data_IF_773329707523
#
_entry.id   IF_773329707523
#
_cell.length_a   1.000
_cell.length_b   1.000
_cell.length_c   1.000
_cell.angle_alpha   90.00
_cell.angle_beta   90.00
_cell.angle_gamma   90.00
#
_symmetry.space_group_name_H-M   'P 1'
#
loop_
_entity.id
_entity.type
_entity.pdbx_description
1 polymer ?
#
# COMPACT_ATOMS: atom_id res chain seq x y z
N UNK A 1 30.69 -46.17 11.13
CA UNK A 1 29.31 -45.42 10.88
C UNK A 1 29.95 -44.26 10.14
N UNK A 2 30.12 -44.05 8.91
CA UNK A 2 30.72 -42.91 8.51
C UNK A 2 29.31 -41.85 7.89
N UNK A 3 29.52 -40.53 7.96
CA UNK A 3 29.13 -39.64 7.78
C UNK A 3 27.90 -39.40 6.86
N UNK A 4 26.76 -38.31 7.13
CA UNK A 4 27.41 -37.12 6.62
C UNK A 4 26.49 -36.20 7.36
N UNK A 5 26.76 -34.95 7.69
CA UNK A 5 26.50 -33.84 8.11
C UNK A 5 26.00 -33.33 6.69
N UNK A 6 24.58 -32.88 7.07
CA UNK A 6 23.57 -32.29 5.85
C UNK A 6 24.49 -30.40 5.33
N UNK A 7 24.58 -30.46 4.62
CA UNK A 7 24.93 -28.70 4.33
C UNK A 7 24.68 -28.10 4.35
N UNK A 8 23.16 -28.11 5.06
CA UNK A 8 21.94 -27.06 4.65
C UNK A 8 21.81 -25.73 5.67
N UNK A 9 22.70 -26.42 7.09
CA UNK A 9 22.47 -25.43 8.16
C UNK A 9 23.91 -24.98 8.30
N UNK A 10 24.66 -24.43 7.85
CA UNK A 10 25.89 -23.89 8.22
C UNK A 10 26.38 -22.77 7.31
N UNK A 11 25.09 -21.77 7.55
CA UNK A 11 25.43 -20.02 7.45
C UNK A 11 26.61 -19.88 8.27
N UNK A 12 27.67 -19.76 7.97
CA UNK A 12 28.86 -19.32 8.36
C UNK A 12 28.81 -17.55 8.58
N UNK A 13 27.80 -16.87 9.20
CA UNK A 13 28.07 -15.36 9.11
C UNK A 13 29.15 -15.20 10.01
N UNK A 14 30.27 -14.76 9.05
CA UNK A 14 31.35 -14.13 9.49
C UNK A 14 31.07 -12.99 10.65
N UNK A 15 32.03 -13.55 11.91
CA UNK A 15 31.22 -12.20 12.66
C UNK A 15 32.14 -11.66 12.73
N UNK A 16 32.32 -10.59 11.59
CA UNK A 16 32.93 -9.44 11.04
C UNK A 16 32.36 -8.22 11.91
N UNK A 17 33.13 -7.56 12.75
CA UNK A 17 33.28 -6.42 12.54
C UNK A 17 31.95 -5.14 13.20
N UNK A 18 31.20 -5.81 13.72
CA UNK A 18 30.35 -4.21 14.28
C UNK A 18 31.12 -3.61 15.39
N UNK A 19 32.30 -4.21 15.70
CA UNK A 19 33.41 -3.78 16.86
C UNK A 19 33.90 -2.44 16.07
N UNK A 20 34.57 -3.24 15.39
CA UNK A 20 35.71 -1.99 14.29
C UNK A 20 34.93 -0.88 13.80
N UNK A 21 33.82 -0.85 13.44
CA UNK A 21 33.07 0.30 12.75
C UNK A 21 32.50 1.32 13.56
N UNK A 22 32.39 0.23 15.40
CA UNK A 22 32.20 1.50 16.24
C UNK A 22 33.22 2.13 16.62
N UNK A 23 34.49 1.24 16.60
CA UNK A 23 35.81 2.15 16.92
C UNK A 23 36.00 3.23 16.29
N UNK A 24 36.09 3.16 14.60
CA UNK A 24 36.04 3.90 13.73
C UNK A 24 34.95 5.19 13.99
N UNK A 25 33.68 4.82 14.22
CA UNK A 25 32.73 5.98 14.86
C UNK A 25 33.37 7.13 15.83
N UNK A 26 33.95 6.42 16.79
CA UNK A 26 34.44 7.53 17.82
C UNK A 26 35.59 7.85 17.59
N UNK A 27 36.60 7.50 16.65
CA UNK A 27 37.99 7.49 16.37
C UNK A 27 37.70 9.30 15.85
N UNK A 28 36.67 9.37 14.76
CA UNK A 28 36.14 10.33 13.80
C UNK A 28 35.51 11.75 15.32
N UNK A 29 34.60 10.92 15.64
CA UNK A 29 34.38 12.14 17.02
C UNK A 29 35.11 12.53 18.03
N UNK A 30 36.41 11.52 18.45
CA UNK A 30 37.29 12.27 18.62
C UNK A 30 38.42 13.13 18.60
N UNK A 31 38.07 13.00 16.78
CA UNK A 31 39.52 13.83 15.94
C UNK A 31 38.79 15.02 16.25
N UNK A 32 37.57 15.17 15.83
CA UNK A 32 36.59 16.77 15.34
C UNK A 32 36.50 17.07 16.99
N UNK A 33 36.86 16.48 18.01
CA UNK A 33 36.36 17.47 19.34
C UNK A 33 37.81 17.94 19.66
N UNK A 34 39.03 17.14 19.60
CA UNK A 34 40.30 17.88 20.07
C UNK A 34 40.85 19.02 18.78
N UNK A 35 40.65 19.29 17.50
CA UNK A 35 40.43 20.06 16.51
C UNK A 35 39.62 21.51 16.97
N UNK A 36 38.51 21.20 17.61
CA UNK A 36 38.09 22.08 18.71
C UNK A 36 38.22 23.22 19.87
N UNK A 37 39.54 22.21 20.68
CA UNK A 37 39.54 22.70 21.96
C UNK A 37 41.08 24.04 21.61
N UNK A 38 41.25 24.51 20.62
CA UNK A 38 42.58 25.19 20.14
C UNK A 38 41.92 26.71 19.68
N UNK A 39 40.41 26.87 20.36
CA UNK A 39 40.15 28.26 20.69
C UNK A 39 39.93 28.43 21.77
N UNK A 40 41.04 29.00 22.63
CA UNK A 40 41.12 29.32 24.08
C UNK A 40 39.45 30.36 24.25
N UNK A 41 39.08 30.47 25.09
CA UNK A 41 38.46 31.31 25.52
C UNK A 41 36.51 31.31 25.16
N UNK A 42 35.92 30.04 26.14
CA UNK A 42 34.51 29.93 26.08
C UNK A 42 33.94 29.61 27.35
N UNK A 43 33.21 30.26 28.35
CA UNK A 43 32.95 29.81 29.86
C UNK A 43 31.92 28.70 29.98
N UNK A 44 31.81 27.89 30.96
CA UNK A 44 31.57 26.96 31.24
C UNK A 44 30.15 26.87 30.66
N UNK A 45 29.13 28.56 30.97
CA UNK A 45 28.22 28.58 30.36
C UNK A 45 27.86 28.37 28.79
N UNK A 46 28.71 28.46 28.17
CA UNK A 46 28.44 28.28 26.61
C UNK A 46 28.58 26.88 26.25
N UNK A 47 29.51 25.97 27.31
CA UNK A 47 29.76 24.38 26.99
C UNK A 47 28.45 24.03 27.38
N UNK A 48 27.57 24.62 28.82
CA UNK A 48 26.00 24.08 28.98
C UNK A 48 24.67 24.18 27.95
N UNK A 49 25.27 25.66 27.44
CA UNK A 49 24.08 25.45 26.24
C UNK A 49 24.31 24.93 25.01
N UNK A 50 25.72 24.68 24.61
CA UNK A 50 25.94 23.81 23.57
C UNK A 50 25.58 22.42 23.67
N UNK A 51 25.43 22.08 24.99
CA UNK A 51 24.99 20.60 25.37
C UNK A 51 23.49 20.53 25.51
N UNK A 52 23.13 21.61 26.12
CA UNK A 52 21.25 21.53 26.35
C UNK A 52 20.96 21.87 24.97
N UNK A 53 21.52 22.63 23.84
CA UNK A 53 21.11 23.04 22.21
C UNK A 53 21.23 21.21 21.34
N UNK A 54 22.16 20.06 22.05
CA UNK A 54 21.91 18.98 21.36
C UNK A 54 21.03 17.68 22.15
N UNK A 55 21.18 17.92 23.03
CA UNK A 55 19.95 17.50 23.86
C UNK A 55 18.41 17.60 23.30
N UNK A 56 18.37 18.97 23.18
CA UNK A 56 16.79 19.71 22.11
C UNK A 56 16.94 18.95 21.10
N UNK A 57 18.25 18.89 20.45
CA UNK A 57 17.91 18.18 18.56
C UNK A 57 17.47 16.81 18.81
N UNK A 58 17.64 15.91 19.64
CA UNK A 58 17.44 14.13 20.58
C UNK A 58 16.15 13.76 21.09
N UNK A 59 15.19 14.93 21.53
CA UNK A 59 14.42 14.66 22.20
C UNK A 59 13.06 15.06 21.62
N UNK A 60 12.92 14.11 20.64
CA UNK A 60 11.16 13.81 20.38
C UNK A 60 10.43 13.50 21.44
N UNK A 61 9.69 14.54 22.07
CA UNK A 61 9.30 14.96 23.38
C UNK A 61 8.07 14.59 23.36
N UNK A 62 7.46 13.29 24.59
CA UNK A 62 6.35 13.14 24.59
C UNK A 62 4.66 13.94 24.03
N UNK A 63 4.96 15.63 24.26
CA UNK A 63 4.29 16.26 23.86
C UNK A 63 4.19 16.17 22.28
N UNK A 64 5.29 16.48 21.26
CA UNK A 64 5.46 16.05 20.24
C UNK A 64 4.73 15.28 19.71
N UNK A 65 4.58 14.00 20.53
CA UNK A 65 4.34 12.99 19.94
C UNK A 65 2.62 12.93 19.96
N UNK A 66 2.08 13.21 21.43
CA UNK A 66 0.89 13.92 21.44
C UNK A 66 0.20 14.39 20.58
N UNK A 67 0.89 15.90 19.98
CA UNK A 67 0.38 16.91 19.13
C UNK A 67 0.41 16.27 17.87
N UNK A 68 1.54 15.07 17.63
CA UNK A 68 1.28 14.37 15.93
C UNK A 68 0.38 13.53 15.94
N UNK A 69 0.08 12.52 17.46
CA UNK A 69 -0.89 11.86 17.02
C UNK A 69 -2.44 12.50 17.45
N UNK A 70 -2.39 13.61 17.43
CA UNK A 70 -4.18 14.78 17.92
C UNK A 70 -4.10 15.11 16.47
N UNK A 71 -2.89 15.54 15.76
CA UNK A 71 -3.09 16.15 14.58
C UNK A 71 -2.94 14.96 13.48
N UNK A 72 -2.90 13.62 13.64
CA UNK A 72 -2.48 12.16 12.55
C UNK A 72 -4.37 11.94 12.63
N UNK A 73 -4.67 12.02 11.46
CA UNK A 73 -6.26 11.83 11.06
C UNK A 73 -5.61 10.52 10.26
N UNK A 74 -5.57 9.28 10.17
CA UNK A 74 -5.87 8.16 9.56
C UNK A 74 -6.42 8.88 8.15
N UNK A 75 -5.61 8.27 7.43
CA UNK A 75 -6.83 7.94 6.16
C UNK A 75 -7.80 7.08 5.87
N UNK A 76 -9.06 7.52 6.74
CA UNK A 76 -10.16 6.71 6.28
C UNK A 76 -10.34 6.71 5.09
N UNK A 77 -10.26 5.19 4.79
CA UNK A 77 -10.45 4.66 3.41
C UNK A 77 -12.01 4.82 3.09
N UNK A 78 -12.31 5.97 2.63
CA UNK A 78 -14.10 6.01 2.61
C UNK A 78 -14.96 5.29 1.55
N UNK A 79 -14.31 4.08 1.52
CA UNK A 79 -15.39 2.77 1.56
C UNK A 79 -14.45 2.07 0.32
N UNK A 80 -15.13 0.70 -0.64
CA UNK A 80 -14.78 0.11 -1.01
C UNK A 80 -14.24 0.75 -2.39
N UNK A 81 -13.18 -0.17 -3.09
CA UNK A 81 -12.86 1.06 -4.27
C UNK A 81 -13.72 0.55 -5.30
N UNK A 82 -14.27 -0.05 -5.57
CA UNK A 82 -15.95 -0.18 -6.45
C UNK A 82 -16.50 1.08 -6.73
N UNK A 83 -16.39 1.98 -5.44
CA UNK A 83 -16.79 2.80 -5.86
C UNK A 83 -16.27 3.84 -6.94
N UNK A 84 -14.95 3.84 -6.91
CA UNK A 84 -14.60 5.23 -7.86
C UNK A 84 -15.24 4.13 -9.38
N UNK A 85 -15.74 3.44 -9.70
CA UNK A 85 -16.37 2.82 -10.45
C UNK A 85 -17.44 3.76 -11.15
N UNK A 86 -17.97 4.22 -10.47
CA UNK A 86 -19.10 4.89 -10.46
C UNK A 86 -19.05 6.32 -10.93
N UNK A 87 -18.14 7.03 -10.87
CA UNK A 87 -17.70 8.17 -11.58
C UNK A 87 -16.82 7.84 -12.95
N UNK A 88 -16.44 6.62 -13.43
CA UNK A 88 -15.90 6.16 -14.74
C UNK A 88 -17.19 6.73 -15.94
N UNK A 89 -16.43 6.85 -17.18
CA UNK A 89 -17.14 6.92 -18.75
C UNK A 89 -16.51 5.88 -19.39
N UNK A 90 -17.32 4.78 -19.26
CA UNK A 90 -18.99 4.91 -18.94
C UNK A 90 -19.10 4.51 -17.59
N UNK A 91 -20.02 4.54 -16.62
CA UNK A 91 -20.11 4.25 -15.49
C UNK A 91 -20.45 2.98 -15.01
N UNK A 92 -20.29 2.62 -14.13
CA UNK A 92 -20.64 1.54 -13.32
C UNK A 92 -21.94 1.29 -12.85
N UNK A 93 -22.77 0.82 -12.80
CA UNK A 93 -24.52 0.72 -12.49
C UNK A 93 -24.40 -1.06 -11.80
N UNK A 94 -24.10 -0.65 -10.65
CA UNK A 94 -23.99 -2.12 -9.96
C UNK A 94 -25.82 -2.16 -9.31
N UNK A 95 -26.06 -3.53 -9.52
CA UNK A 95 -27.31 -4.08 -9.16
C UNK A 95 -27.90 -3.88 -8.10
N UNK A 96 -29.02 -4.09 -7.76
CA UNK A 96 -29.27 -4.05 -6.49
C UNK A 96 -29.07 -5.38 -5.51
N UNK A 97 -28.38 -6.37 -6.25
CA UNK A 97 -28.00 -7.47 -5.41
C UNK A 97 -26.44 -7.55 -5.57
N UNK A 98 -25.39 -7.02 -6.02
CA UNK A 98 -24.81 -6.17 -6.08
C UNK A 98 -24.40 -5.43 -4.35
N UNK A 99 -25.05 -4.40 -4.14
CA UNK A 99 -25.19 -3.45 -3.01
C UNK A 99 -25.64 -4.60 -1.89
N UNK A 100 -26.90 -5.32 -2.07
CA UNK A 100 -27.19 -6.37 -0.93
C UNK A 100 -25.98 -6.97 -0.49
N UNK A 101 -24.81 -7.62 -1.45
CA UNK A 101 -24.43 -8.62 -1.25
C UNK A 101 -22.89 -7.99 -0.43
N UNK A 102 -22.69 -6.48 -0.42
CA UNK A 102 -21.67 -5.81 -0.60
C UNK A 102 -22.17 -4.85 0.92
N UNK A 103 -23.08 -5.01 1.67
CA UNK A 103 -23.72 -4.42 2.52
C UNK A 103 -23.86 -2.94 2.58
N UNK A 104 -24.15 -2.35 0.91
CA UNK A 104 -23.96 -0.96 0.69
C UNK A 104 -24.91 -0.64 0.71
N UNK A 105 -25.12 0.65 0.93
CA UNK A 105 -26.29 1.53 1.06
C UNK A 105 -26.81 2.20 -0.15
N UNK A 106 -27.67 2.61 -0.77
CA UNK A 106 -28.20 3.56 -1.93
C UNK A 106 -26.79 4.38 -2.17
N UNK A 107 -26.13 3.85 -3.66
CA UNK A 107 -25.19 4.87 -4.09
C UNK A 107 -25.73 5.90 -5.28
N UNK A 108 -25.18 6.70 -4.94
CA UNK A 108 -25.68 8.03 -5.78
C UNK A 108 -25.10 7.80 -6.94
N UNK A 109 -25.66 7.16 -8.35
CA UNK A 109 -24.08 7.49 -9.39
C UNK A 109 -24.57 8.72 -10.16
N UNK A 110 -23.53 9.48 -10.22
CA UNK A 110 -23.90 11.13 -10.89
C UNK A 110 -24.30 10.28 -12.03
N UNK A 111 -25.25 11.43 -12.60
CA UNK A 111 -26.27 11.60 -13.90
C UNK A 111 -25.13 12.12 -14.97
N UNK A 112 -24.56 11.44 -15.80
CA UNK A 112 -23.76 11.46 -16.77
C UNK A 112 -24.30 12.32 -18.21
N UNK A 113 -23.90 13.04 -18.25
CA UNK A 113 -24.71 13.68 -19.80
C UNK A 113 -24.93 12.04 -20.80
N UNK A 114 -25.74 11.85 -21.06
CA UNK A 114 -26.43 10.79 -21.61
C UNK A 114 -25.91 11.33 -23.17
N UNK A 115 -24.67 11.60 -23.50
CA UNK A 115 -24.18 10.82 -24.97
C UNK A 115 -24.14 9.19 -24.61
N UNK A 116 -24.58 8.32 -24.93
CA UNK A 116 -25.05 6.87 -25.34
C UNK A 116 -24.00 7.48 -26.36
N UNK A 117 -22.81 6.95 -26.36
CA UNK A 117 -21.74 6.63 -27.28
C UNK A 117 -21.84 5.29 -27.60
N UNK A 118 -22.29 4.94 -29.14
CA UNK A 118 -22.77 3.29 -29.12
C UNK A 118 -21.67 2.55 -29.46
N UNK A 119 -20.26 3.63 -29.49
CA UNK A 119 -18.90 2.59 -28.86
C UNK A 119 -18.27 1.84 -27.36
N UNK A 120 -17.43 1.07 -27.99
CA UNK A 120 -16.42 0.95 -26.71
C UNK A 120 -15.55 1.86 -26.40
N UNK A 121 -15.59 2.29 -25.28
CA UNK A 121 -14.55 3.26 -24.65
C UNK A 121 -13.10 2.83 -25.07
N UNK A 122 -12.07 3.29 -25.37
CA UNK A 122 -10.50 2.64 -25.35
C UNK A 122 -9.93 2.37 -23.46
N UNK A 123 -10.10 1.56 -23.07
CA UNK A 123 -9.34 0.99 -21.58
C UNK A 123 -8.04 1.58 -21.25
N UNK A 124 -8.25 3.23 -20.98
CA UNK A 124 -7.06 3.78 -20.23
C UNK A 124 -6.56 2.87 -19.17
N UNK A 125 -4.94 3.26 -18.99
CA UNK A 125 -4.57 3.07 -17.65
C UNK A 125 -5.12 2.92 -16.35
N UNK A 126 -5.50 3.78 -16.44
CA UNK A 126 -6.56 4.24 -14.76
C UNK A 126 -7.94 3.38 -14.75
N UNK A 127 -8.40 3.25 -15.77
CA UNK A 127 -9.59 2.19 -15.64
C UNK A 127 -8.77 1.25 -15.35
N UNK A 128 -8.28 0.53 -16.13
CA UNK A 128 -7.22 -0.75 -15.81
C UNK A 128 -6.93 -0.71 -14.20
N UNK A 129 -6.63 -0.32 -13.71
CA UNK A 129 -6.13 -0.22 -12.31
C UNK A 129 -7.07 -0.44 -11.48
N UNK A 130 -8.07 0.82 -11.66
CA UNK A 130 -8.87 0.48 -10.52
C UNK A 130 -10.25 -0.74 -10.80
N UNK A 131 -10.12 -0.74 -11.87
CA UNK A 131 -10.91 -2.15 -12.22
C UNK A 131 -10.21 -3.53 -11.48
N UNK A 132 -9.18 -3.43 -11.92
CA UNK A 132 -8.13 -4.21 -10.88
C UNK A 132 -8.06 -4.62 -9.90
N UNK A 133 -7.74 -3.43 -9.21
CA UNK A 133 -8.55 -3.25 -7.42
C UNK A 133 -9.25 -3.63 -7.09
N UNK A 134 -10.58 -2.77 -7.80
CA UNK A 134 -11.58 -3.30 -7.25
C UNK A 134 -12.13 -4.97 -7.18
N UNK A 135 -11.63 -5.53 -8.24
CA UNK A 135 -11.86 -7.14 -8.92
C UNK A 135 -11.09 -7.77 -7.70
N UNK A 136 -10.35 -7.10 -7.65
CA UNK A 136 -8.99 -8.27 -6.39
C UNK A 136 -9.55 -7.90 -5.21
N UNK A 137 -10.03 -6.99 -4.78
CA UNK A 137 -10.59 -6.43 -2.99
C UNK A 137 -11.75 -7.39 -2.83
N UNK A 138 -12.73 -7.40 -3.65
CA UNK A 138 -14.06 -8.32 -3.84
C UNK A 138 -13.85 -9.39 -4.10
N UNK A 139 -12.81 -9.66 -4.54
CA UNK A 139 -12.13 -11.64 -4.76
C UNK A 139 -11.25 -12.02 -3.41
N UNK A 140 -10.88 -11.04 -2.77
CA UNK A 140 -10.12 -11.44 -1.07
C UNK A 140 -11.52 -11.28 -0.45
N UNK A 141 -12.76 -10.60 0.05
CA UNK A 141 -13.81 -11.07 0.72
C UNK A 141 -14.51 -11.89 0.52
N UNK A 142 -14.30 -12.92 -0.97
CA UNK A 142 -15.16 -13.88 -1.58
C UNK A 142 -16.36 -13.15 -1.97
N UNK A 143 -16.47 -12.24 -2.27
CA UNK A 143 -18.06 -11.72 -3.05
C UNK A 143 -17.92 -11.97 -4.47
N UNK A 144 -17.85 -13.36 -4.84
CA UNK A 144 -17.69 -13.61 -6.48
C UNK A 144 -18.55 -13.01 -7.42
N UNK A 145 -20.10 -13.40 -6.88
CA UNK A 145 -20.70 -12.35 -7.98
C UNK A 145 -21.17 -10.80 -7.97
N UNK A 146 -20.48 -10.40 -7.21
CA UNK A 146 -19.92 -8.65 -7.06
C UNK A 146 -18.76 -8.68 -8.14
N UNK A 147 -17.73 -9.50 -8.09
CA UNK A 147 -16.57 -9.87 -8.95
C UNK A 147 -17.22 -10.21 -10.33
N UNK A 148 -17.91 -11.09 -10.44
CA UNK A 148 -18.50 -11.16 -11.94
C UNK A 148 -19.54 -10.05 -12.79
N UNK A 149 -20.20 -9.11 -12.09
CA UNK A 149 -20.79 -7.71 -12.08
C UNK A 149 -19.93 -6.83 -12.74
N UNK A 150 -18.40 -6.98 -12.35
CA UNK A 150 -18.25 -5.60 -12.49
C UNK A 150 -17.23 -5.68 -14.29
N UNK A 151 -17.14 -7.65 -14.15
CA UNK A 151 -16.01 -7.86 -15.06
C UNK A 151 -17.21 -8.27 -16.36
N UNK A 152 -18.73 -8.25 -15.96
CA UNK A 152 -19.40 -8.08 -17.34
C UNK A 152 -19.44 -7.10 -17.57
N UNK A 153 -19.75 -6.06 -16.91
CA UNK A 153 -19.69 -4.19 -17.42
C UNK A 153 -18.52 -4.30 -17.90
N UNK A 154 -17.43 -4.44 -17.66
CA UNK A 154 -15.95 -4.14 -17.69
C UNK A 154 -15.98 -4.94 -19.16
N UNK A 155 -16.13 -5.76 -20.10
CA UNK A 155 -16.48 -6.48 -20.92
C UNK A 155 -17.64 -5.74 -22.01
N UNK A 156 -18.56 -5.12 -21.53
CA UNK A 156 -19.50 -4.16 -22.48
C UNK A 156 -19.17 -3.34 -22.88
N UNK A 157 -18.33 -2.48 -22.02
CA UNK A 157 -18.01 -0.93 -22.43
C UNK A 157 -16.44 -0.63 -22.49
N UNK A 158 -15.54 -1.59 -22.62
CA UNK A 158 -14.51 -1.47 -22.55
C UNK A 158 -14.09 -2.07 -24.07
N UNK A 159 -13.08 -1.70 -24.83
CA UNK A 159 -12.54 -2.60 -25.92
C UNK A 159 -11.54 -3.72 -25.54
N UNK A 160 -11.55 -4.37 -26.56
CA UNK A 160 -10.19 -5.61 -25.87
C UNK A 160 -9.57 -5.12 -26.23
N UNK A 161 -8.31 -5.40 -25.74
CA UNK A 161 -7.01 -5.25 -25.96
C UNK A 161 -6.19 -7.04 -25.42
N UNK A 162 -5.60 -7.35 -25.89
CA UNK A 162 -4.45 -8.86 -25.67
C UNK A 162 -4.47 -9.33 -24.79
N UNK A 163 -4.04 -8.08 -23.38
CA UNK A 163 -3.49 -8.23 -22.32
C UNK A 163 -4.77 -8.35 -21.54
N UNK A 164 -5.89 -7.06 -21.72
CA UNK A 164 -6.72 -7.24 -21.41
C UNK A 164 -8.20 -8.48 -21.20
N UNK A 165 -8.16 -8.75 -22.63
CA UNK A 165 -8.89 -10.47 -22.46
C UNK A 165 -8.14 -11.42 -22.08
N UNK A 166 -6.85 -11.50 -21.71
CA UNK A 166 -5.77 -12.47 -21.42
C UNK A 166 -6.30 -12.66 -19.62
N UNK A 167 -6.36 -11.00 -19.09
CA UNK A 167 -6.82 -11.07 -17.94
C UNK A 167 -8.18 -11.02 -17.09
N UNK A 168 -8.97 -10.34 -17.92
CA UNK A 168 -10.44 -10.97 -17.47
C UNK A 168 -10.57 -12.14 -17.74
N UNK A 169 -10.22 -13.55 -18.73
CA UNK A 169 -10.05 -14.72 -19.05
C UNK A 169 -9.68 -15.77 -17.53
N UNK A 170 -8.75 -14.95 -16.81
CA UNK A 170 -7.73 -15.86 -16.01
C UNK A 170 -8.92 -15.19 -14.72
N UNK A 171 -9.24 -14.21 -14.44
CA UNK A 171 -10.42 -13.61 -13.59
C UNK A 171 -11.61 -14.65 -13.57
N UNK A 172 -12.25 -14.91 -14.78
CA UNK A 172 -13.80 -15.46 -15.03
C UNK A 172 -13.11 -17.08 -14.54
N UNK A 173 -11.98 -17.73 -14.87
CA UNK A 173 -11.39 -18.69 -14.44
C UNK A 173 -11.55 -19.22 -13.02
N UNK A 174 -11.18 -18.28 -12.52
CA UNK A 174 -10.67 -18.21 -10.95
C UNK A 174 -12.35 -18.16 -10.14
N UNK A 175 -12.73 -17.33 -10.44
CA UNK A 175 -14.40 -16.99 -9.85
C UNK A 175 -15.33 -18.25 -10.12
N UNK A 176 -15.35 -18.88 -11.38
CA UNK A 176 -16.13 -20.02 -12.13
C UNK A 176 -15.89 -20.77 -10.65
N UNK A 177 -13.93 -21.16 -10.74
CA UNK A 177 -14.23 -22.41 -9.65
C UNK A 177 -14.03 -22.06 -8.18
N UNK A 178 -14.01 -21.15 -7.71
CA UNK A 178 -14.53 -20.80 -6.46
C UNK A 178 -16.22 -20.82 -6.06
N UNK A 179 -17.20 -20.22 -6.83
CA UNK A 179 -18.54 -20.06 -6.95
C UNK A 179 -18.77 -21.54 -7.33
N UNK A 180 -18.42 -22.42 -7.78
CA UNK A 180 -18.48 -23.95 -8.02
C UNK A 180 -18.35 -24.50 -6.45
N UNK A 181 -17.01 -24.33 -5.91
CA UNK A 181 -16.82 -24.71 -4.84
C UNK A 181 -17.65 -24.22 -3.36
N UNK A 182 -18.68 -23.14 -3.51
CA UNK A 182 -19.28 -22.57 -2.58
C UNK A 182 -20.47 -23.12 -2.37
N UNK A 183 -20.53 -23.36 -3.94
CA UNK A 183 -22.40 -23.82 -4.21
C UNK A 183 -22.13 -25.42 -3.55
N UNK A 184 -21.19 -25.93 -3.10
CA UNK A 184 -21.26 -27.53 -2.43
C UNK A 184 -20.68 -27.39 -1.42
N UNK A 185 -20.38 -26.86 -0.91
CA UNK A 185 -19.99 -26.47 0.76
C UNK A 185 -21.13 -25.82 1.28
#
# INVERSE_FOLDING_TARGET
MSAETDPFLALDVSTDDYATTAAHDQQVGADATVAAVQAEDDSDVEREKATAARAARTRYTEEDFLAQKASYTARIDDGSVWKQLLVFDPPFRPSGAFLSALDAGAVDVPKGNGDSSTGKSKLDKKHHQAIQAAVSELYFLQKYAAVQEIITWAKEHFEKDKKWDAQVVKWEGKIKEKMSAQEVA
#
